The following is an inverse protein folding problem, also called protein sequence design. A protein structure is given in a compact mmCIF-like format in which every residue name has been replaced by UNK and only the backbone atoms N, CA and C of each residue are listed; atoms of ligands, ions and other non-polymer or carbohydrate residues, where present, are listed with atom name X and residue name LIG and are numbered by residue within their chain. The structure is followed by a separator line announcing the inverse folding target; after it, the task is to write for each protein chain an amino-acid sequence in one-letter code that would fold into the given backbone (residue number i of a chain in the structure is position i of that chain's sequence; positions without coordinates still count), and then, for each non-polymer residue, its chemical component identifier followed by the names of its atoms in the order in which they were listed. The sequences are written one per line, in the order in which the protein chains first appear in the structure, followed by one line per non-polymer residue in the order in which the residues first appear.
data_IF_937412604263
#
_entry.id   IF_937412604263
#
_cell.length_a   1.000
_cell.length_b   1.000
_cell.length_c   1.000
_cell.angle_alpha   90.00
_cell.angle_beta   90.00
_cell.angle_gamma   90.00
#
_symmetry.space_group_name_H-M   'P 1'
#
loop_
_entity.id
_entity.type
_entity.pdbx_description
1 polymer ?
#
# COMPACT_ATOMS: atom_id res chain seq x y z
N UNK A 1 -5.56 -3.07 12.04
CA UNK A 1 -4.30 -3.21 11.04
C UNK A 1 -3.66 -4.20 12.00
N UNK A 2 -3.28 -3.48 13.25
CA UNK A 2 -1.84 -4.14 13.95
C UNK A 2 -1.49 -5.09 13.79
N UNK A 3 -2.48 -6.54 14.26
CA UNK A 3 -1.91 -7.71 13.63
C UNK A 3 -2.20 -8.66 12.83
N UNK A 4 -2.27 -7.60 11.36
CA UNK A 4 -2.13 -7.67 10.10
C UNK A 4 -0.22 -7.22 9.53
N UNK A 5 -0.08 -6.35 9.88
CA UNK A 5 1.36 -5.33 10.37
C UNK A 5 2.01 -6.38 10.84
N UNK A 6 1.93 -6.63 12.01
CA UNK A 6 2.35 -7.55 13.07
C UNK A 6 3.05 -9.18 12.10
N UNK A 7 2.16 -10.07 11.91
CA UNK A 7 2.28 -10.66 11.25
C UNK A 7 3.26 -10.54 9.79
N UNK A 8 2.75 -9.67 9.44
CA UNK A 8 3.35 -9.24 7.82
C UNK A 8 4.98 -8.88 8.48
N UNK A 9 5.63 -8.91 9.34
CA UNK A 9 7.07 -8.98 10.21
C UNK A 9 7.16 -10.14 9.76
N UNK A 10 6.99 -10.83 10.94
CA UNK A 10 7.05 -12.24 11.00
C UNK A 10 7.28 -13.17 9.54
N UNK A 11 6.01 -12.81 8.58
CA UNK A 11 6.72 -13.57 7.20
C UNK A 11 7.42 -13.02 6.42
N UNK A 12 7.84 -11.77 6.45
CA UNK A 12 8.62 -11.39 5.97
C UNK A 12 7.75 -10.30 4.64
N UNK A 13 6.47 -10.02 4.53
CA UNK A 13 6.25 -8.87 3.60
C UNK A 13 6.52 -7.59 3.61
N UNK A 14 6.74 -6.87 2.61
CA UNK A 14 7.45 -5.99 2.62
C UNK A 14 6.58 -4.44 2.40
N UNK A 15 4.98 -4.96 1.29
CA UNK A 15 4.73 -3.67 0.94
C UNK A 15 3.38 -4.58 0.66
N UNK A 16 2.25 -3.74 0.71
CA UNK A 16 1.16 -3.78 0.18
C UNK A 16 0.78 -3.28 -1.03
N UNK A 17 0.33 -3.92 -1.70
CA UNK A 17 -0.06 -3.58 -3.56
C UNK A 17 -1.72 -3.82 -3.83
N UNK A 18 -1.73 -2.27 -4.63
CA UNK A 18 -3.04 -2.50 -4.85
C UNK A 18 -3.58 -1.94 -6.44
N UNK A 19 -4.25 -3.10 -7.20
CA UNK A 19 -4.24 -2.68 -8.34
C UNK A 19 -5.79 -2.00 -8.66
N UNK A 20 -5.62 -1.20 -8.19
CA UNK A 20 -6.93 0.67 -8.89
C UNK A 20 -8.13 -0.40 -10.29
N UNK A 21 -9.35 -0.38 -10.35
CA UNK A 21 -9.93 -0.56 -11.19
C UNK A 21 -9.79 0.37 -12.03
N UNK A 22 -9.67 1.46 -11.64
CA UNK A 22 -9.84 2.49 -12.59
C UNK A 22 -9.29 3.99 -12.22
N UNK A 23 -8.65 5.26 -12.89
CA UNK A 23 -8.12 6.29 -12.05
C UNK A 23 -8.38 6.95 -11.15
N UNK A 24 -10.07 7.61 -10.42
CA UNK A 24 -10.30 7.69 -9.80
C UNK A 24 -10.12 6.74 -8.67
N UNK A 25 -10.27 5.60 -8.52
CA UNK A 25 -9.86 4.66 -7.36
C UNK A 25 -8.46 4.84 -7.23
N UNK A 26 -7.47 5.03 -8.19
CA UNK A 26 -5.69 5.18 -8.07
C UNK A 26 -5.31 6.39 -7.15
N UNK A 27 -6.36 7.55 -7.46
CA UNK A 27 -6.75 8.75 -6.92
C UNK A 27 -6.76 8.67 -5.33
N UNK A 28 -8.25 8.14 -5.49
CA UNK A 28 -8.65 8.00 -3.74
C UNK A 28 -7.26 6.97 -2.81
N UNK A 29 -6.91 5.74 -3.40
CA UNK A 29 -5.35 5.32 -2.47
C UNK A 29 -4.50 5.83 -2.25
N UNK A 30 -4.42 7.51 -3.28
CA UNK A 30 -3.26 8.46 -3.01
C UNK A 30 -3.58 8.90 -1.81
N UNK A 31 -4.88 9.55 -1.30
CA UNK A 31 -5.26 10.41 -0.34
C UNK A 31 -4.32 9.44 1.33
N UNK A 32 -4.38 8.01 1.16
CA UNK A 32 -4.15 7.44 2.23
C UNK A 32 -2.25 6.77 2.10
N UNK A 33 -1.49 7.95 1.68
CA UNK A 33 -0.26 7.59 1.07
C UNK A 33 0.36 6.57 0.19
N UNK A 34 -0.21 5.85 -0.13
CA UNK A 34 -0.55 4.65 -1.18
C UNK A 34 0.06 5.52 -2.78
N UNK A 35 1.04 5.18 -3.18
CA UNK A 35 2.10 5.40 -4.48
C UNK A 35 2.20 4.58 -5.52
N UNK A 36 1.68 5.42 -6.86
CA UNK A 36 1.75 4.63 -8.17
C UNK A 36 3.16 4.24 -8.30
N UNK A 37 2.71 2.88 -9.15
CA UNK A 37 3.72 2.32 -9.65
C UNK A 37 4.44 3.00 -10.60
N UNK A 38 5.78 3.09 -11.05
CA UNK A 38 6.03 4.02 -12.18
C UNK A 38 5.67 3.45 -13.64
N UNK A 39 5.43 1.92 -13.34
CA UNK A 39 5.15 0.96 -14.73
C UNK A 39 3.98 1.06 -14.91
N UNK A 40 2.78 1.38 -14.19
CA UNK A 40 1.83 1.07 -14.03
C UNK A 40 0.87 2.16 -13.00
N UNK A 41 0.12 2.92 -13.89
CA UNK A 41 -0.44 3.64 -12.77
C UNK A 41 -1.61 3.75 -11.98
N UNK A 42 -2.85 2.17 -12.80
CA UNK A 42 -3.24 1.34 -11.86
C UNK A 42 -2.81 0.64 -10.74
N UNK A 43 -1.57 0.40 -11.32
CA UNK A 43 -0.98 -0.11 -9.62
C UNK A 43 -0.12 0.66 -8.32
N UNK A 44 -0.34 0.86 -7.35
CA UNK A 44 -0.54 1.11 -6.53
C UNK A 44 0.36 0.49 -4.99
N UNK A 45 1.32 1.33 -4.27
CA UNK A 45 1.86 0.50 -3.01
C UNK A 45 2.44 1.36 -2.04
N UNK A 46 2.14 0.87 -0.88
CA UNK A 46 2.72 1.19 0.75
C UNK A 46 3.02 0.29 0.96
N UNK A 47 4.38 0.64 1.73
CA UNK A 47 5.41 -0.58 2.44
C UNK A 47 5.10 -0.30 3.89
N UNK A 48 5.01 -1.44 4.35
CA UNK A 48 4.88 -1.87 6.15
C UNK A 48 5.83 -0.83 6.96
N UNK A 49 6.80 -0.44 6.62
CA UNK A 49 7.37 0.52 7.22
C UNK A 49 6.78 1.82 7.37
N UNK A 50 6.40 2.01 6.29
CA UNK A 50 5.34 3.37 6.28
C UNK A 50 3.89 3.28 6.95
N UNK A 51 3.24 2.18 6.38
CA UNK A 51 2.12 1.88 7.79
C UNK A 51 2.31 1.65 8.93
N UNK A 52 3.62 1.27 9.72
CA UNK A 52 4.15 1.76 11.11
C UNK A 52 4.24 2.67 11.24
N UNK A 53 4.94 3.75 10.26
CA UNK A 53 5.23 5.01 11.08
C UNK A 53 3.95 5.88 10.89
N UNK A 54 2.58 5.41 10.19
CA UNK A 54 1.27 6.44 10.10
C UNK A 54 0.59 5.76 11.23
N UNK A 55 0.54 4.97 12.45
CA UNK A 55 0.20 4.42 13.63
C UNK A 55 0.63 4.90 14.60
#
# INVERSE_FOLDING_TARGET
MEMTVAASVTIGVRMLVVTALHPAAAEFYQRFGVTRSPTNPLDLMITVADIEASM
#
